data_IF_395623067855
#
_entry.id   IF_395623067855
#
_cell.length_a   1.000
_cell.length_b   1.000
_cell.length_c   1.000
_cell.angle_alpha   90.00
_cell.angle_beta   90.00
_cell.angle_gamma   90.00
#
_symmetry.space_group_name_H-M   'P 1'
#
loop_
_entity.id
_entity.type
_entity.pdbx_description
1 polymer ?
#
# COMPACT_ATOMS: atom_id res chain seq x y z
N UNK A 1 12.01 1.95 -31.80
CA UNK A 1 12.43 0.79 -30.37
C UNK A 1 11.15 0.95 -29.34
N UNK A 2 10.14 0.64 -29.56
CA UNK A 2 9.63 0.37 -28.23
C UNK A 2 10.37 -0.42 -27.18
N UNK A 3 11.13 0.08 -26.25
CA UNK A 3 11.71 -0.58 -25.37
C UNK A 3 10.31 -0.93 -23.91
N UNK A 4 10.26 -2.21 -24.39
CA UNK A 4 9.06 -2.77 -23.14
C UNK A 4 10.19 -2.52 -22.05
N UNK A 5 9.47 -1.96 -20.82
CA UNK A 5 10.36 -1.73 -19.63
C UNK A 5 10.18 -2.86 -18.96
N UNK A 6 11.16 -3.54 -18.37
CA UNK A 6 11.05 -4.71 -17.45
C UNK A 6 10.72 -4.26 -15.77
N UNK A 7 9.26 -4.41 -15.97
CA UNK A 7 8.22 -4.26 -15.01
C UNK A 7 8.27 -5.38 -14.05
N UNK A 8 8.23 -5.01 -12.66
CA UNK A 8 7.70 -5.83 -11.83
C UNK A 8 6.21 -7.24 -11.71
N UNK A 9 6.39 -8.09 -11.17
CA UNK A 9 4.69 -8.50 -11.01
C UNK A 9 3.89 -7.77 -10.36
N UNK A 10 4.16 -6.84 -9.87
CA UNK A 10 3.53 -6.35 -8.53
C UNK A 10 2.79 -4.80 -9.78
N UNK A 11 3.61 -4.43 -10.58
CA UNK A 11 3.80 -3.59 -11.69
C UNK A 11 2.53 -4.09 -13.08
N UNK A 12 2.89 -5.35 -12.94
CA UNK A 12 1.78 -6.57 -14.63
C UNK A 12 0.49 -6.12 -13.63
N UNK A 13 0.28 -6.41 -12.26
CA UNK A 13 -0.31 -7.08 -11.89
C UNK A 13 -1.67 -5.77 -11.90
N UNK A 14 -0.93 -4.54 -11.20
CA UNK A 14 -1.74 -3.12 -11.85
C UNK A 14 -2.08 -2.64 -12.77
N UNK A 15 -1.53 -2.93 -13.91
CA UNK A 15 -1.62 -2.49 -15.09
C UNK A 15 -2.51 -3.44 -15.81
N UNK A 16 -2.05 -4.58 -15.35
CA UNK A 16 -3.78 -5.66 -15.37
C UNK A 16 -5.06 -5.17 -14.80
N UNK A 17 -5.17 -4.78 -13.82
CA UNK A 17 -6.36 -4.01 -13.27
C UNK A 17 -6.42 -2.90 -14.06
N UNK A 18 -5.97 -1.73 -14.30
CA UNK A 18 -5.84 -0.72 -15.17
C UNK A 18 -6.24 -0.85 -15.87
N UNK A 19 -5.61 -2.21 -16.98
CA UNK A 19 -6.29 -2.10 -18.11
C UNK A 19 -7.55 -2.75 -18.22
N UNK A 20 -8.05 -3.63 -17.18
CA UNK A 20 -9.55 -4.44 -17.11
C UNK A 20 -10.53 -3.42 -16.71
N UNK A 21 -10.44 -2.16 -16.27
CA UNK A 21 -10.94 -1.03 -15.87
C UNK A 21 -10.68 0.41 -17.08
N UNK A 22 -10.68 -0.44 -18.32
CA UNK A 22 -9.85 1.00 -19.20
C UNK A 22 -10.67 2.02 -20.02
N UNK A 23 -11.83 1.87 -19.10
CA UNK A 23 -13.23 3.48 -19.23
C UNK A 23 -13.47 3.85 -18.01
N UNK A 24 -12.74 3.26 -16.74
CA UNK A 24 -13.35 3.91 -15.38
C UNK A 24 -11.90 3.92 -14.84
N UNK A 25 -11.66 5.11 -13.90
CA UNK A 25 -10.63 4.96 -12.54
C UNK A 25 -11.25 4.00 -11.57
N UNK A 26 -9.84 3.61 -11.30
CA UNK A 26 -9.82 2.75 -10.24
C UNK A 26 -8.99 3.52 -9.02
N UNK A 27 -9.81 3.38 -8.20
CA UNK A 27 -9.01 3.04 -6.52
C UNK A 27 -7.76 2.80 -6.00
N UNK A 28 -7.19 3.19 -5.85
CA UNK A 28 -5.82 2.78 -5.21
C UNK A 28 -4.97 3.36 -3.61
N UNK A 29 -5.03 2.77 -2.56
CA UNK A 29 -4.41 3.49 -1.12
C UNK A 29 -3.41 3.10 -1.20
N UNK A 30 -2.22 3.98 -0.62
CA UNK A 30 -0.61 3.28 -0.83
C UNK A 30 -0.64 3.75 0.93
N UNK A 31 0.33 2.77 1.87
CA UNK A 31 0.82 3.25 3.37
C UNK A 31 1.96 3.99 3.01
N UNK A 32 2.03 4.98 3.71
CA UNK A 32 3.26 5.37 4.06
C UNK A 32 3.74 5.46 5.54
N UNK A 33 5.28 5.31 6.14
CA UNK A 33 5.44 5.51 7.36
C UNK A 33 4.95 7.08 7.54
N UNK A 34 5.08 7.07 8.99
CA UNK A 34 5.01 9.05 9.62
C UNK A 34 6.43 9.13 9.98
N UNK A 35 7.32 10.05 9.55
CA UNK A 35 8.43 10.38 9.69
C UNK A 35 8.51 11.37 10.45
N UNK A 36 9.10 12.08 11.56
CA UNK A 36 9.46 13.02 12.71
C UNK A 36 8.71 14.27 12.00
N UNK A 37 9.06 14.79 10.91
CA UNK A 37 8.29 15.93 10.19
C UNK A 37 6.65 15.84 10.20
N UNK A 38 6.01 14.94 10.30
CA UNK A 38 4.85 14.89 10.45
C UNK A 38 4.10 15.73 8.75
N UNK A 39 5.41 15.56 8.23
CA UNK A 39 4.78 16.20 6.38
C UNK A 39 4.29 14.47 6.11
N UNK A 40 2.98 14.74 4.78
CA UNK A 40 2.86 13.92 4.56
C UNK A 40 3.95 13.43 3.31
N UNK A 41 4.24 12.42 2.88
CA UNK A 41 5.69 11.94 1.45
C UNK A 41 4.65 12.70 0.64
N UNK A 42 5.63 13.47 -0.28
CA UNK A 42 5.80 14.03 -1.51
C UNK A 42 6.09 13.45 -2.73
N UNK A 43 5.38 12.27 -3.24
CA UNK A 43 5.28 11.64 -4.16
C UNK A 43 4.59 10.12 -4.42
N UNK A 44 4.84 9.17 -5.20
CA UNK A 44 4.29 8.07 -5.47
C UNK A 44 5.13 7.30 -5.08
N UNK A 45 4.93 5.77 -4.38
CA UNK A 45 5.86 4.48 -4.45
C UNK A 45 6.60 4.29 -5.52
N UNK A 46 7.83 4.18 -5.43
CA UNK A 46 8.99 3.89 -6.68
C UNK A 46 8.21 2.37 -7.83
N UNK A 47 7.17 1.67 -7.37
CA UNK A 47 5.88 1.32 -7.82
C UNK A 47 5.05 1.65 -8.74
N UNK A 48 4.48 2.92 -8.15
CA UNK A 48 3.66 3.37 -8.95
C UNK A 48 3.98 4.59 -10.04
N UNK A 49 5.18 4.96 -9.17
CA UNK A 49 6.03 6.18 -10.24
C UNK A 49 6.72 5.39 -11.51
N UNK A 50 6.93 4.66 -11.39
CA UNK A 50 7.73 3.56 -12.57
C UNK A 50 6.68 3.20 -13.65
N UNK A 51 5.34 3.35 -13.37
CA UNK A 51 4.64 3.34 -14.60
C UNK A 51 3.54 4.53 -14.76
N UNK A 52 4.03 5.33 -13.75
CA UNK A 52 3.95 6.62 -14.24
C UNK A 52 4.94 7.61 -15.46
N UNK A 53 6.20 7.22 -14.75
CA UNK A 53 7.10 7.59 -15.92
C UNK A 53 7.33 6.68 -17.25
N UNK A 54 6.65 5.26 -17.44
CA UNK A 54 6.78 4.94 -18.40
C UNK A 54 5.70 5.17 -19.40
N UNK A 55 4.60 6.04 -18.83
CA UNK A 55 3.80 6.26 -19.29
C UNK A 55 2.28 5.22 -19.64
N UNK A 56 2.34 4.36 -18.94
CA UNK A 56 1.01 3.26 -19.04
C UNK A 56 -0.03 3.46 -17.95
N UNK A 57 0.14 4.62 -17.15
CA UNK A 57 -1.08 4.91 -16.37
C UNK A 57 -1.03 6.32 -16.01
N UNK A 58 -1.67 7.25 -15.74
CA UNK A 58 -2.29 8.48 -14.89
C UNK A 58 -2.80 8.15 -13.75
N UNK A 59 -2.21 8.95 -12.71
CA UNK A 59 -2.91 8.66 -11.65
C UNK A 59 -3.11 10.16 -10.81
N UNK A 60 -4.55 10.58 -10.15
CA UNK A 60 -4.88 11.79 -9.67
C UNK A 60 -4.91 11.05 -7.97
N UNK A 61 -4.48 12.27 -7.59
CA UNK A 61 -4.30 11.96 -6.03
C UNK A 61 -5.89 13.03 -5.64
N UNK A 62 -6.89 11.75 -4.80
CA UNK A 62 -7.92 12.44 -4.09
C UNK A 62 -7.40 12.82 -2.19
N UNK A 63 -6.20 12.42 -1.95
CA UNK A 63 -5.90 12.87 -0.23
C UNK A 63 -5.34 12.04 0.01
N UNK A 64 -4.82 12.88 1.18
CA UNK A 64 -3.54 12.21 2.13
C UNK A 64 -3.90 12.49 3.08
N UNK A 65 -4.28 11.36 4.46
CA UNK A 65 -4.79 11.14 5.26
C UNK A 65 -3.68 10.51 6.42
N UNK A 66 -3.79 10.77 7.81
CA UNK A 66 -3.39 9.94 8.60
C UNK A 66 -4.26 9.22 9.75
N UNK A 67 -3.73 7.83 9.66
CA UNK A 67 -4.87 7.01 10.17
C UNK A 67 -4.10 5.79 9.89
N UNK A 68 -5.05 5.03 11.22
CA UNK A 68 -3.81 3.97 11.59
C UNK A 68 -4.05 2.66 10.13
N UNK A 69 -3.06 1.92 10.36
CA UNK A 69 -2.16 0.86 9.35
C UNK A 69 -3.83 -0.12 9.08
N UNK A 70 -3.80 0.66 7.55
CA UNK A 70 -5.00 -0.61 7.23
C UNK A 70 -4.54 -2.19 6.75
N UNK A 71 -3.38 -2.57 6.13
CA UNK A 71 -2.60 -3.28 5.87
C UNK A 71 -2.61 -3.88 7.69
N UNK A 72 -1.86 -3.45 8.54
CA UNK A 72 -2.01 -4.20 10.20
C UNK A 72 -3.37 -4.35 10.19
N UNK A 73 -4.24 -4.18 10.01
CA UNK A 73 -5.52 -3.90 10.84
C UNK A 73 -6.54 -5.56 9.69
N UNK A 74 -5.95 -5.49 8.25
CA UNK A 74 -6.71 -6.54 7.79
C UNK A 74 -5.73 -7.61 8.13
N UNK A 75 -4.20 -7.81 8.49
CA UNK A 75 -3.56 -8.91 9.19
C UNK A 75 -3.99 -9.05 10.17
N UNK A 76 -4.35 -8.71 11.71
CA UNK A 76 -5.11 -8.69 12.38
C UNK A 76 -5.88 -9.56 12.26
N UNK A 77 -6.90 -8.58 11.28
CA UNK A 77 -8.40 -9.45 11.31
C UNK A 77 -8.10 -11.06 10.81
N UNK A 78 -7.15 -11.25 9.95
CA UNK A 78 -7.01 -12.57 9.14
C UNK A 78 -6.29 -13.29 10.30
N UNK A 79 -5.80 -12.85 11.31
CA UNK A 79 -4.88 -13.41 11.89
C UNK A 79 -6.39 -13.96 13.09
N UNK A 80 -7.10 -13.32 13.66
CA UNK A 80 -8.26 -13.41 14.33
C UNK A 80 -9.43 -14.16 13.80
N UNK A 81 -9.26 -14.85 12.45
CA UNK A 81 -10.10 -16.15 11.24
C UNK A 81 -10.19 -17.72 12.72
N UNK A 82 -11.47 -17.60 13.30
CA UNK A 82 -11.61 -18.12 14.43
C UNK A 82 -10.87 -18.05 15.36
N UNK A 83 -11.45 -16.81 15.96
CA UNK A 83 -10.85 -16.49 17.39
C UNK A 83 -11.80 -15.31 18.07
N UNK A 84 -12.83 -16.05 18.41
CA UNK A 84 -14.19 -15.45 19.01
C UNK A 84 -13.64 -14.39 19.61
N UNK A 85 -13.32 -14.14 20.68
CA UNK A 85 -12.85 -13.07 21.65
C UNK A 85 -11.15 -13.28 21.98
N UNK A 86 -10.72 -12.03 20.46
CA UNK A 86 -9.29 -11.72 20.96
C UNK A 86 -8.55 -11.02 22.26
N UNK A 87 -7.84 -11.61 22.61
CA UNK A 87 -6.78 -11.13 23.87
C UNK A 87 -5.59 -10.28 23.84
N UNK A 88 -5.44 -9.39 24.77
CA UNK A 88 -3.90 -9.22 24.48
C UNK A 88 -3.30 -9.88 24.04
N UNK A 89 -2.83 -11.40 24.96
CA UNK A 89 -2.28 -12.58 24.49
C UNK A 89 -1.91 -12.89 23.44
N UNK A 90 -3.08 -12.80 22.40
CA UNK A 90 -3.76 -13.27 21.04
C UNK A 90 -2.61 -11.94 19.91
N UNK A 91 -2.82 -10.68 20.71
CA UNK A 91 -2.47 -9.35 20.34
C UNK A 91 -0.90 -9.82 20.72
N UNK A 92 -0.28 -9.82 21.15
CA UNK A 92 1.89 -9.71 21.30
C UNK A 92 2.12 -10.43 20.77
N UNK A 93 1.26 -12.45 20.24
CA UNK A 93 1.67 -12.96 19.26
C UNK A 93 1.48 -12.64 18.33
N UNK A 94 0.69 -12.25 17.47
CA UNK A 94 0.28 -11.42 16.05
C UNK A 94 1.71 -10.53 15.94
N UNK A 95 1.49 -9.12 16.69
CA UNK A 95 2.48 -8.87 17.12
C UNK A 95 4.20 -8.89 16.73
N UNK A 96 4.19 -9.83 17.40
CA UNK A 96 6.03 -10.89 17.13
C UNK A 96 5.49 -11.38 15.95
N UNK A 97 4.83 -12.12 15.50
CA UNK A 97 4.67 -12.58 14.53
C UNK A 97 4.95 -11.50 12.84
N UNK A 98 4.37 -10.37 13.11
CA UNK A 98 4.41 -9.48 11.98
C UNK A 98 5.53 -8.92 11.70
N UNK A 99 6.24 -8.36 13.30
CA UNK A 99 7.60 -7.83 13.46
C UNK A 99 8.84 -9.11 12.80
N UNK A 100 8.15 -10.40 12.74
CA UNK A 100 9.44 -11.18 12.65
C UNK A 100 9.55 -11.68 11.07
N UNK A 101 8.40 -11.10 10.68
CA UNK A 101 7.89 -10.89 8.98
C UNK A 101 9.11 -9.61 8.24
N UNK A 102 10.17 -9.45 8.66
CA UNK A 102 11.12 -8.84 7.78
C UNK A 102 10.88 -9.52 6.14
N UNK A 103 9.31 -8.74 5.95
CA UNK A 103 9.63 -8.46 4.17
C UNK A 103 9.89 -7.20 3.68
N UNK A 104 10.70 -7.10 2.71
CA UNK A 104 11.31 -6.51 2.21
C UNK A 104 10.19 -5.48 2.02
N UNK A 105 10.68 -3.92 2.76
CA UNK A 105 9.50 -2.90 2.59
C UNK A 105 8.39 -2.23 3.75
N UNK A 106 8.10 -3.57 4.86
CA UNK A 106 7.96 -3.07 6.32
C UNK A 106 9.05 -2.17 6.58
N UNK A 107 8.98 -0.57 6.52
CA UNK A 107 9.87 0.38 7.51
C UNK A 107 9.36 -0.18 8.95
N UNK A 108 11.07 -0.15 9.71
CA UNK A 108 10.94 -0.20 10.59
C UNK A 108 10.08 1.08 12.00
N UNK A 109 9.33 2.10 10.98
CA UNK A 109 8.70 2.91 11.52
C UNK A 109 7.13 2.57 11.50
N UNK A 110 6.77 1.46 11.04
CA UNK A 110 5.45 0.78 10.65
C UNK A 110 5.50 -0.37 11.72
N UNK A 111 5.98 -0.14 13.14
CA UNK A 111 5.58 -1.43 13.88
C UNK A 111 4.43 -1.04 14.95
N UNK A 112 3.64 -2.30 15.47
CA UNK A 112 2.59 -1.91 16.05
C UNK A 112 2.71 -1.84 16.99
N UNK A 113 1.66 -1.05 18.16
CA UNK A 113 2.10 -0.63 19.42
C UNK A 113 1.41 -2.05 20.71
N UNK A 114 1.87 -1.76 21.71
CA UNK A 114 2.18 -3.28 22.54
C UNK A 114 0.93 -2.79 23.21
N UNK A 115 -0.24 -2.10 23.27
CA UNK A 115 -1.32 -2.03 23.61
C UNK A 115 -2.62 -3.09 22.58
N UNK A 116 -3.58 -3.21 23.27
CA UNK A 116 -4.34 -4.10 21.90
C UNK A 116 -5.00 -3.58 21.33
N UNK A 117 -5.06 -3.71 20.11
CA UNK A 117 -5.52 -3.06 18.80
C UNK A 117 -4.67 -1.69 18.63
N UNK A 118 -3.25 -1.67 19.37
CA UNK A 118 -2.60 -0.39 18.58
C UNK A 118 -1.61 -0.52 17.27
N UNK A 119 -2.51 -0.17 16.27
CA UNK A 119 -2.23 -0.10 15.16
C UNK A 119 -0.69 1.26 14.89
N UNK A 120 -0.40 1.01 14.61
CA UNK A 120 0.56 1.74 13.82
C UNK A 120 -0.29 3.02 12.89
N UNK A 121 0.13 4.90 13.11
CA UNK A 121 -0.35 5.97 12.25
C UNK A 121 0.32 5.95 10.98
N UNK A 122 0.09 5.47 9.75
CA UNK A 122 0.44 5.98 8.89
C UNK A 122 0.00 6.75 7.85
N UNK A 123 0.68 7.57 7.09
CA UNK A 123 0.09 8.05 5.91
C UNK A 123 -0.82 7.47 4.82
N UNK A 124 -1.64 7.26 4.81
CA UNK A 124 -2.38 6.79 3.48
C UNK A 124 -2.88 7.83 2.65
N UNK A 125 -2.23 7.37 1.13
CA UNK A 125 -2.66 8.11 0.24
C UNK A 125 -3.31 7.55 -0.90
N UNK A 126 -4.64 8.02 -0.96
CA UNK A 126 -5.88 7.50 -1.82
C UNK A 126 -5.62 8.82 -3.33
N UNK A 127 -5.66 7.76 -4.24
CA UNK A 127 -5.32 7.88 -5.87
C UNK A 127 -6.26 6.76 -6.46
N UNK A 128 -6.83 7.97 -7.42
CA UNK A 128 -6.91 7.48 -9.17
C UNK A 128 -6.56 6.69 -9.84
N UNK A 129 -6.39 5.48 -10.25
CA UNK A 129 -5.14 5.35 -10.98
C UNK A 129 -6.34 5.02 -12.93
N UNK A 130 -5.99 5.32 -13.86
CA UNK A 130 -6.53 5.28 -15.30
C UNK A 130 -5.34 4.38 -15.92
N UNK A 131 -5.53 3.63 -16.73
CA UNK A 131 -4.97 3.19 -17.75
C UNK A 131 -4.84 4.39 -18.83
N UNK A 132 -3.65 3.97 -19.89
CA UNK A 132 -2.76 4.98 -20.55
C UNK A 132 -2.55 4.14 -21.66
N UNK A 133 -3.19 4.42 -22.69
CA UNK A 133 -2.66 3.63 -23.71
C UNK A 133 -1.43 4.26 -24.64
N UNK A 134 -0.96 3.51 -24.73
CA UNK A 134 0.51 4.57 -25.40
C UNK A 134 0.46 4.57 -26.64
N UNK A 135 0.46 6.03 -26.61
CA UNK A 135 -0.11 6.55 -28.46
C UNK A 135 1.60 6.04 -29.51
N UNK A 136 1.28 5.63 -30.28
CA UNK A 136 1.73 5.12 -31.10
C UNK A 136 2.69 6.28 -32.00
N UNK A 137 3.35 6.82 -31.44
CA UNK A 137 4.29 8.06 -32.13
C UNK A 137 5.40 7.05 -33.24
#
# INVERSE_FOLDING_TARGET
MISIPSLSLDQLEILRLAKRYSVEEFELAYESPVNNDLESPMGHPALIQGLIDAGLISVQVKGSFLRASEYQQESWAKYCVGIDHPTQEDWELWRRSFMARKEEGIDSLMIPGSSFKQFSNVWIREVDVQFVQPSNL
#
